data_IF_883132621561
#
_entry.id   IF_883132621561
#
_cell.length_a   1.000
_cell.length_b   1.000
_cell.length_c   1.000
_cell.angle_alpha   90.00
_cell.angle_beta   90.00
_cell.angle_gamma   90.00
#
_symmetry.space_group_name_H-M   'P 1'
#
loop_
_entity.id
_entity.type
_entity.pdbx_description
1 polymer ?
#
# COMPACT_ATOMS: atom_id res chain seq x y z
N UNK A 1 -19.00 32.88 -23.26
CA UNK A 1 -19.70 31.88 -23.90
C UNK A 1 -18.35 30.73 -23.70
N UNK A 2 -18.35 30.35 -22.21
CA UNK A 2 -17.10 29.35 -21.57
C UNK A 2 -16.73 28.20 -22.56
N UNK A 3 -16.07 27.89 -22.92
CA UNK A 3 -15.20 26.33 -23.05
C UNK A 3 -15.01 25.33 -21.86
N UNK A 4 -16.17 25.04 -21.17
CA UNK A 4 -16.08 24.03 -20.22
C UNK A 4 -15.14 22.46 -21.43
N UNK A 5 -14.03 22.69 -20.81
CA UNK A 5 -13.71 21.65 -20.53
C UNK A 5 -14.61 19.97 -20.67
N UNK A 6 -15.19 19.48 -21.39
CA UNK A 6 -15.94 18.49 -21.80
C UNK A 6 -14.81 17.04 -21.21
N UNK A 7 -15.16 16.78 -19.89
CA UNK A 7 -14.08 15.54 -19.50
C UNK A 7 -14.35 14.53 -20.28
N UNK A 8 -13.52 13.72 -19.96
CA UNK A 8 -13.47 12.57 -20.93
C UNK A 8 -14.77 11.35 -20.19
N UNK A 9 -15.66 11.67 -21.42
CA UNK A 9 -16.79 10.69 -21.30
C UNK A 9 -16.73 9.58 -22.01
N UNK A 10 -16.69 8.18 -21.35
CA UNK A 10 -16.88 6.86 -21.70
C UNK A 10 -17.55 5.94 -21.61
N UNK A 11 -18.17 5.03 -22.63
CA UNK A 11 -18.33 3.43 -21.52
C UNK A 11 -17.16 2.31 -21.45
N UNK A 12 -16.98 1.45 -20.96
CA UNK A 12 -16.45 0.61 -20.74
C UNK A 12 -17.66 -0.43 -20.66
N UNK A 13 -17.77 -1.31 -21.64
CA UNK A 13 -18.65 -1.88 -22.43
C UNK A 13 -18.59 -3.65 -22.39
N UNK A 14 -19.38 -4.01 -21.67
CA UNK A 14 -19.45 -5.69 -22.13
C UNK A 14 -18.83 -6.41 -21.05
N UNK A 15 -17.86 -5.35 -19.94
CA UNK A 15 -16.87 -6.29 -18.76
C UNK A 15 -17.49 -7.31 -17.81
N UNK A 16 -16.66 -7.94 -17.71
CA UNK A 16 -17.10 -8.35 -15.80
C UNK A 16 -16.49 -7.51 -15.00
N UNK A 17 -17.49 -6.65 -14.57
CA UNK A 17 -17.35 -5.62 -13.38
C UNK A 17 -17.12 -5.94 -11.95
N UNK A 18 -15.94 -5.59 -11.26
CA UNK A 18 -16.39 -6.11 -9.60
C UNK A 18 -17.12 -4.73 -9.22
N UNK A 19 -18.05 -5.27 -8.69
CA UNK A 19 -19.19 -4.47 -7.75
C UNK A 19 -18.46 -4.16 -6.08
N UNK A 20 -19.21 -3.11 -5.44
CA UNK A 20 -19.02 -3.07 -4.39
C UNK A 20 -18.93 -4.46 -2.97
N UNK A 21 -20.44 -5.28 -3.90
CA UNK A 21 -20.44 -6.51 -2.70
C UNK A 21 -19.33 -7.08 -2.83
N UNK A 22 -18.55 -7.19 -3.48
CA UNK A 22 -17.25 -8.46 -3.59
C UNK A 22 -17.58 -9.33 -4.74
N UNK A 23 -18.39 -8.67 -6.13
CA UNK A 23 -18.72 -10.20 -7.29
C UNK A 23 -18.72 -9.22 -8.02
N UNK A 24 -18.38 -10.21 -9.25
CA UNK A 24 -18.09 -9.84 -10.57
C UNK A 24 -19.89 -9.65 -11.31
N UNK A 25 -20.19 -8.93 -12.06
CA UNK A 25 -21.37 -8.72 -12.93
C UNK A 25 -21.23 -8.30 -14.25
N UNK A 26 -21.80 -8.20 -14.82
CA UNK A 26 -21.38 -8.70 -16.84
C UNK A 26 -22.26 -7.42 -16.91
N UNK A 27 -21.78 -5.67 -16.76
CA UNK A 27 -22.27 -4.99 -17.10
C UNK A 27 -21.43 -3.58 -17.88
N UNK A 28 -22.51 -2.75 -18.72
CA UNK A 28 -21.38 -1.66 -18.79
C UNK A 28 -21.05 -0.69 -17.83
N UNK A 29 -19.55 0.10 -17.60
CA UNK A 29 -19.12 1.25 -16.94
C UNK A 29 -18.93 2.33 -17.49
N UNK A 30 -20.00 2.94 -16.74
CA UNK A 30 -20.28 5.05 -17.30
C UNK A 30 -19.49 5.66 -16.68
N UNK A 31 -18.50 6.38 -17.79
CA UNK A 31 -17.96 7.63 -17.27
C UNK A 31 -17.88 8.56 -17.57
N UNK A 32 -17.97 9.96 -16.31
CA UNK A 32 -18.24 11.30 -17.00
C UNK A 32 -17.17 12.19 -16.33
N UNK A 33 -16.48 12.62 -17.15
CA UNK A 33 -15.16 13.29 -16.75
C UNK A 33 -14.73 12.47 -15.59
N UNK A 34 -14.51 12.58 -14.49
CA UNK A 34 -12.86 11.62 -13.76
C UNK A 34 -13.66 11.22 -12.87
N UNK A 35 -15.20 10.88 -12.94
CA UNK A 35 -16.04 10.14 -11.98
C UNK A 35 -16.46 8.55 -12.72
N UNK A 36 -16.81 7.79 -11.84
CA UNK A 36 -17.82 6.74 -12.74
C UNK A 36 -19.25 7.65 -12.04
N UNK A 37 -20.24 7.16 -13.05
CA UNK A 37 -21.58 7.85 -13.24
C UNK A 37 -22.82 6.72 -13.53
N UNK A 38 -23.84 6.57 -13.68
CA UNK A 38 -25.09 6.28 -13.85
C UNK A 38 -25.46 5.83 -15.24
N UNK A 39 -25.35 7.26 -16.21
CA UNK A 39 -25.10 6.92 -17.53
C UNK A 39 -24.08 8.05 -18.01
N UNK A 40 -24.30 8.37 -19.01
CA UNK A 40 -23.51 8.72 -19.73
C UNK A 40 -24.17 8.83 -21.56
N UNK A 41 -24.05 10.40 -22.11
CA UNK A 41 -24.72 11.06 -23.29
C UNK A 41 -23.14 10.73 -24.51
N UNK A 42 -21.82 10.58 -23.93
CA UNK A 42 -20.93 9.98 -24.81
C UNK A 42 -21.08 8.62 -25.66
N UNK A 43 -20.39 8.34 -26.95
CA UNK A 43 -20.41 7.31 -27.21
C UNK A 43 -19.07 6.85 -27.70
N UNK A 44 -17.93 7.11 -26.85
CA UNK A 44 -16.62 6.67 -26.91
C UNK A 44 -16.96 5.20 -26.04
N UNK A 45 -16.28 4.18 -26.91
CA UNK A 45 -16.51 3.07 -26.00
C UNK A 45 -15.17 2.52 -26.01
N UNK A 46 -14.80 1.81 -24.92
CA UNK A 46 -13.40 0.84 -24.25
C UNK A 46 -14.33 -0.54 -24.18
N UNK A 47 -14.24 -1.48 -25.31
CA UNK A 47 -14.26 -2.98 -25.13
C UNK A 47 -13.81 -3.50 -24.25
N UNK A 48 -14.54 -4.59 -23.44
CA UNK A 48 -14.24 -5.26 -22.42
C UNK A 48 -14.66 -6.39 -22.34
N UNK A 49 -15.35 -7.20 -23.69
CA UNK A 49 -15.87 -8.55 -23.59
C UNK A 49 -15.05 -9.29 -23.37
N UNK A 50 -15.52 -10.53 -22.15
CA UNK A 50 -14.41 -11.56 -22.00
C UNK A 50 -13.19 -10.89 -21.20
N UNK A 51 -13.27 -9.92 -20.34
CA UNK A 51 -12.20 -8.98 -19.81
C UNK A 51 -13.12 -9.26 -18.43
N UNK A 52 -12.39 -8.68 -17.03
CA UNK A 52 -12.49 -8.21 -16.00
C UNK A 52 -12.37 -6.72 -15.91
N UNK A 53 -12.81 -6.37 -15.88
CA UNK A 53 -12.83 -4.80 -15.34
C UNK A 53 -13.06 -4.57 -13.57
N UNK A 54 -11.74 -4.02 -12.44
CA UNK A 54 -11.93 -4.19 -11.47
C UNK A 54 -10.83 -2.59 -11.17
N UNK A 55 -11.59 -2.14 -10.24
CA UNK A 55 -10.95 -0.76 -9.59
C UNK A 55 -9.44 -0.83 -9.31
N UNK A 56 -8.53 0.32 -9.94
CA UNK A 56 -7.09 0.75 -9.81
C UNK A 56 -6.81 0.38 -8.23
N UNK A 57 -5.94 -0.37 -8.23
CA UNK A 57 -5.00 -1.08 -6.94
C UNK A 57 -4.84 0.35 -6.21
N UNK A 58 -4.41 -0.08 -4.98
CA UNK A 58 -4.05 1.32 -4.29
C UNK A 58 -2.88 0.34 -3.33
N UNK A 59 -1.52 1.17 -3.31
CA UNK A 59 -0.53 0.03 -2.59
C UNK A 59 -0.56 1.81 -1.42
N UNK A 60 -0.64 0.99 -0.38
CA UNK A 60 0.17 2.02 1.10
C UNK A 60 1.32 1.44 1.93
N UNK A 61 1.81 0.41 1.54
CA UNK A 61 3.33 0.13 1.80
C UNK A 61 4.04 -0.24 0.61
N UNK A 62 5.08 0.41 0.24
CA UNK A 62 6.06 0.32 -0.96
C UNK A 62 6.91 1.80 -0.60
N UNK A 63 8.51 1.29 -1.07
CA UNK A 63 9.62 2.07 -0.23
C UNK A 63 9.94 2.83 -2.01
N UNK A 64 10.04 1.97 -2.74
CA UNK A 64 10.64 1.97 -4.35
C UNK A 64 10.10 1.41 -5.59
N UNK A 65 10.41 2.05 -6.86
CA UNK A 65 10.95 1.05 -7.90
C UNK A 65 11.81 1.40 -9.09
N UNK A 66 12.25 1.33 -10.23
CA UNK A 66 13.26 2.04 -11.28
C UNK A 66 14.09 2.48 -10.64
N UNK A 67 14.94 2.28 -10.03
CA UNK A 67 15.69 2.64 -9.38
C UNK A 67 15.69 4.18 -8.22
N UNK A 68 14.14 4.44 -7.97
CA UNK A 68 14.15 5.77 -7.63
C UNK A 68 13.43 5.21 -5.94
N UNK A 69 13.55 5.86 -5.06
CA UNK A 69 12.97 5.58 -3.42
C UNK A 69 12.00 6.92 -3.04
N UNK A 70 11.19 6.42 -2.20
CA UNK A 70 10.82 7.78 -1.23
C UNK A 70 11.38 8.91 -0.71
N UNK A 71 12.27 8.01 -0.40
CA UNK A 71 13.22 8.47 0.84
C UNK A 71 14.60 9.54 -0.13
N UNK A 72 14.70 9.09 -1.49
CA UNK A 72 15.67 9.98 -1.99
C UNK A 72 15.13 11.93 -1.71
N UNK A 73 13.77 11.86 -1.42
CA UNK A 73 13.33 13.28 -1.55
C UNK A 73 13.52 14.49 -2.36
N UNK A 74 12.90 13.74 -3.59
CA UNK A 74 13.10 14.54 -5.08
C UNK A 74 11.59 14.35 -5.63
N UNK A 75 11.21 15.73 -6.34
CA UNK A 75 10.20 15.24 -7.07
C UNK A 75 9.81 14.41 -8.42
N UNK A 76 11.35 14.16 -8.58
CA UNK A 76 11.69 13.38 -9.94
C UNK A 76 11.59 11.71 -9.55
N UNK A 77 11.98 11.75 -8.41
CA UNK A 77 11.87 10.20 -7.81
C UNK A 77 10.12 9.80 -7.55
N UNK A 78 9.63 10.67 -6.74
CA UNK A 78 8.23 10.70 -6.51
C UNK A 78 7.15 10.11 -7.52
N UNK A 79 7.71 11.05 -8.81
CA UNK A 79 7.30 11.16 -10.31
C UNK A 79 7.58 9.66 -10.77
N UNK A 80 8.63 9.05 -10.60
CA UNK A 80 9.14 8.03 -11.43
C UNK A 80 8.65 6.48 -10.48
N UNK A 81 7.96 6.94 -8.94
CA UNK A 81 7.33 6.06 -8.92
C UNK A 81 5.81 5.62 -9.36
N UNK A 82 4.89 6.91 -9.03
CA UNK A 82 4.06 7.11 -9.70
C UNK A 82 3.47 7.03 -11.18
N UNK A 83 4.71 6.63 -11.69
CA UNK A 83 4.56 6.61 -13.38
C UNK A 83 4.99 5.14 -13.68
N UNK A 84 5.63 4.55 -12.94
CA UNK A 84 5.63 3.27 -12.79
C UNK A 84 4.56 2.09 -11.88
N UNK A 85 4.42 2.67 -10.65
CA UNK A 85 3.02 2.31 -10.76
C UNK A 85 1.29 2.43 -10.97
N UNK A 86 1.23 3.28 -11.61
CA UNK A 86 0.10 3.88 -12.71
C UNK A 86 0.38 2.59 -14.18
N UNK A 87 1.57 2.07 -14.65
CA UNK A 87 1.92 1.52 -15.82
C UNK A 87 1.59 0.16 -15.51
N UNK A 88 1.58 -0.19 -13.91
CA UNK A 88 1.08 -1.67 -13.56
C UNK A 88 -0.26 -1.64 -12.89
N UNK A 89 -0.91 -1.03 -13.00
CA UNK A 89 -2.81 -0.47 -12.69
C UNK A 89 -2.87 -0.30 -11.33
N UNK A 90 -1.62 0.57 -10.29
CA UNK A 90 -1.92 0.88 -9.27
C UNK A 90 -2.29 2.85 -9.56
N UNK A 91 -3.54 2.67 -9.11
CA UNK A 91 -3.83 4.23 -9.30
C UNK A 91 -3.63 5.32 -8.08
N UNK A 92 -3.49 5.11 -7.05
CA UNK A 92 -3.37 5.26 -5.94
C UNK A 92 -2.48 4.82 -4.78
N UNK A 93 -0.93 5.51 -4.36
CA UNK A 93 0.21 5.31 -3.84
C UNK A 93 0.27 6.11 -2.84
N UNK A 94 0.74 5.72 -1.28
CA UNK A 94 1.17 5.64 -0.22
C UNK A 94 2.34 5.74 0.12
N UNK A 95 3.44 5.78 -0.86
CA UNK A 95 4.96 5.44 -0.36
C UNK A 95 5.55 5.38 1.08
N UNK A 96 6.12 4.56 1.35
CA UNK A 96 6.79 4.30 2.75
C UNK A 96 8.15 5.17 3.08
N UNK A 97 8.52 5.65 3.79
CA UNK A 97 9.77 6.33 4.39
C UNK A 97 10.48 5.07 4.73
N UNK A 98 11.55 4.92 5.65
CA UNK A 98 12.39 3.96 6.50
C UNK A 98 12.80 5.01 7.22
N UNK A 99 13.99 4.48 7.87
CA UNK A 99 14.11 4.90 9.32
C UNK A 99 15.63 5.26 8.68
N UNK A 100 15.45 6.85 8.42
CA UNK A 100 16.76 7.58 8.12
C UNK A 100 17.13 8.68 8.81
N UNK A 101 18.51 9.26 8.87
CA UNK A 101 18.60 10.97 8.92
C UNK A 101 17.30 11.77 8.91
N UNK A 102 17.12 12.50 10.44
CA UNK A 102 15.87 13.63 10.46
C UNK A 102 15.65 14.50 9.11
N UNK A 103 17.25 14.78 8.67
CA UNK A 103 17.21 16.02 7.30
C UNK A 103 16.90 15.55 6.40
N UNK A 104 17.13 14.32 5.89
CA UNK A 104 16.57 13.61 4.75
C UNK A 104 15.19 13.24 5.01
N UNK A 105 14.48 12.82 5.92
CA UNK A 105 13.42 12.86 6.28
C UNK A 105 12.67 13.54 6.28
N UNK A 106 12.43 14.70 6.32
CA UNK A 106 11.98 16.37 6.28
C UNK A 106 12.12 16.46 5.07
N UNK A 107 13.61 16.45 4.05
CA UNK A 107 13.31 16.57 2.61
C UNK A 107 12.65 15.72 1.84
N UNK A 108 12.50 14.35 2.20
CA UNK A 108 11.28 13.48 1.73
C UNK A 108 9.76 13.76 2.19
N UNK A 109 9.44 14.43 3.06
CA UNK A 109 8.27 15.25 3.64
C UNK A 109 8.07 16.30 2.33
N UNK A 110 8.98 16.83 2.64
CA UNK A 110 9.04 18.15 1.60
C UNK A 110 8.70 18.34 0.51
N UNK A 111 9.48 17.24 -0.61
CA UNK A 111 8.94 16.74 -1.97
C UNK A 111 7.74 16.20 -2.02
N UNK A 112 7.29 15.80 -1.02
CA UNK A 112 5.93 14.86 -1.23
C UNK A 112 4.69 16.07 -1.24
N UNK A 113 4.63 17.08 -0.29
CA UNK A 113 4.05 18.19 -0.25
C UNK A 113 3.79 19.17 -1.75
N UNK A 114 5.17 18.98 -1.98
CA UNK A 114 5.31 19.85 -3.44
C UNK A 114 4.88 19.01 -4.30
N UNK A 115 4.64 17.91 -4.83
CA UNK A 115 4.65 17.15 -5.61
C UNK A 115 3.28 17.28 -6.16
N UNK A 116 2.58 17.42 -7.35
CA UNK A 116 1.49 17.79 -8.46
C UNK A 116 0.79 16.20 -8.78
N UNK A 117 -0.41 16.02 -8.61
CA UNK A 117 -0.74 14.74 -8.98
C UNK A 117 -1.15 15.19 -10.37
N UNK A 118 -1.33 14.58 -11.42
CA UNK A 118 -1.71 14.81 -12.72
C UNK A 118 -1.25 13.58 -13.56
N UNK A 119 0.00 13.14 -13.42
CA UNK A 119 0.65 11.54 -14.23
C UNK A 119 1.03 10.83 -13.53
N UNK A 120 0.94 9.62 -14.17
CA UNK A 120 1.01 8.44 -12.95
C UNK A 120 -0.01 8.76 -12.45
N UNK A 121 0.26 7.40 -11.27
CA UNK A 121 -0.36 7.11 -9.58
C UNK A 121 -0.77 8.58 -9.17
N UNK A 122 -2.05 8.70 -8.38
CA UNK A 122 -2.20 9.91 -7.68
C UNK A 122 -1.73 9.41 -6.39
N UNK A 123 -0.73 10.31 -5.31
CA UNK A 123 0.02 10.50 -4.30
C UNK A 123 -1.08 10.81 -3.49
N UNK A 124 -1.05 9.86 -2.60
CA UNK A 124 -2.77 10.19 -1.41
C UNK A 124 -2.08 9.80 -0.22
N UNK A 125 -0.83 9.92 0.07
CA UNK A 125 -0.17 9.79 1.20
C UNK A 125 1.05 9.34 1.32
N UNK A 126 1.50 10.06 2.84
CA UNK A 126 2.49 8.64 3.06
C UNK A 126 2.40 7.86 4.73
N UNK A 127 3.51 6.60 4.44
CA UNK A 127 3.32 5.70 4.96
C UNK A 127 5.06 5.91 6.07
N UNK A 128 4.41 6.48 7.19
CA UNK A 128 5.89 7.13 8.46
C UNK A 128 6.56 5.66 8.23
N UNK A 129 6.82 4.30 8.23
CA UNK A 129 7.66 3.27 8.38
C UNK A 129 8.82 3.62 9.26
N UNK A 130 9.25 3.91 10.75
CA UNK A 130 9.96 4.41 11.40
C UNK A 130 10.28 6.32 11.71
N UNK A 131 11.38 6.61 12.33
CA UNK A 131 12.10 5.81 13.25
C UNK A 131 11.49 5.40 14.19
N UNK A 132 10.14 5.37 14.78
CA UNK A 132 10.08 4.80 16.08
C UNK A 132 9.78 2.93 16.39
N UNK A 133 10.97 2.59 15.65
CA UNK A 133 10.75 0.80 15.94
C UNK A 133 11.67 0.32 17.23
N UNK A 134 11.60 -0.93 17.51
CA UNK A 134 12.40 -1.96 18.04
C UNK A 134 13.85 -1.83 17.50
N UNK A 135 15.11 -1.76 17.70
CA UNK A 135 16.24 -2.26 17.27
C UNK A 135 16.58 -4.19 17.05
N UNK A 136 15.68 -4.58 17.75
CA UNK A 136 15.52 -5.84 17.89
C UNK A 136 15.06 -6.51 16.61
N UNK A 137 14.34 -5.87 16.25
CA UNK A 137 13.59 -6.14 15.20
C UNK A 137 13.59 -5.08 14.00
N UNK A 138 14.35 -4.67 13.54
CA UNK A 138 15.03 -3.46 12.55
C UNK A 138 14.77 -4.19 11.32
N UNK A 139 14.94 -5.00 11.41
CA UNK A 139 15.01 -5.82 10.30
C UNK A 139 15.93 -5.11 8.43
N UNK A 140 15.74 -4.33 7.78
CA UNK A 140 16.96 -3.65 6.78
C UNK A 140 16.58 -2.07 7.23
N UNK A 141 16.48 -1.34 8.33
CA UNK A 141 16.07 -0.17 8.81
C UNK A 141 17.59 -0.21 9.35
N UNK A 142 18.30 1.13 9.56
CA UNK A 142 18.89 1.38 10.01
C UNK A 142 19.37 1.64 11.57
N UNK A 143 20.24 0.92 12.57
CA UNK A 143 20.43 1.24 13.65
C UNK A 143 20.21 2.78 14.43
N UNK A 144 21.41 3.00 13.85
CA UNK A 144 21.84 4.38 14.19
C UNK A 144 20.69 5.30 14.43
N UNK A 145 19.84 5.28 13.23
CA UNK A 145 18.63 6.57 12.97
C UNK A 145 17.80 5.98 13.60
N UNK A 146 17.58 5.20 14.53
CA UNK A 146 16.67 4.65 15.07
C UNK A 146 15.92 5.18 16.38
N UNK A 147 14.50 6.29 17.06
CA UNK A 147 14.68 6.88 17.47
C UNK A 147 12.99 6.84 18.50
N UNK A 148 12.52 7.15 19.75
CA UNK A 148 11.66 6.90 20.00
C UNK A 148 10.78 7.35 19.85
N UNK A 149 9.18 7.62 20.05
CA UNK A 149 8.58 7.95 19.62
C UNK A 149 8.12 9.27 20.91
N UNK A 150 7.92 10.35 19.44
CA UNK A 150 8.04 11.59 19.91
C UNK A 150 7.13 12.28 18.80
N UNK A 151 6.13 12.77 19.60
CA UNK A 151 4.31 13.79 19.12
C UNK A 151 5.60 14.61 18.31
N UNK A 152 6.03 15.39 19.08
CA UNK A 152 6.75 16.97 18.64
C UNK A 152 7.03 16.77 16.82
N UNK A 153 7.97 15.62 17.10
CA UNK A 153 8.79 15.50 15.40
C UNK A 153 7.97 14.89 14.78
N UNK A 154 6.77 14.35 15.22
CA UNK A 154 5.75 13.85 14.17
C UNK A 154 4.96 14.77 13.58
N UNK A 155 4.65 15.87 14.79
CA UNK A 155 3.84 17.22 14.22
C UNK A 155 4.79 17.90 13.39
N UNK A 156 6.39 18.16 13.39
CA UNK A 156 6.81 18.66 12.57
C UNK A 156 7.08 18.21 11.26
N UNK A 157 7.22 16.84 11.24
CA UNK A 157 7.12 16.22 9.59
C UNK A 157 5.81 15.85 9.33
N UNK A 158 4.22 16.31 9.77
CA UNK A 158 3.49 16.18 9.75
C UNK A 158 3.45 17.56 8.63
N UNK A 159 3.70 18.57 9.39
CA UNK A 159 3.61 20.15 8.79
C UNK A 159 4.44 20.34 7.58
N UNK A 160 5.42 19.51 7.60
CA UNK A 160 6.51 19.42 6.58
C UNK A 160 5.58 19.12 5.43
N UNK A 161 5.08 17.68 5.66
CA UNK A 161 4.50 16.91 4.40
C UNK A 161 3.21 17.79 4.59
N UNK A 162 2.43 18.46 4.77
CA UNK A 162 1.11 19.48 4.49
C UNK A 162 -0.01 18.54 4.33
N UNK A 163 0.51 17.68 6.08
CA UNK A 163 -0.51 16.69 6.24
C UNK A 163 -0.71 15.46 5.54
N UNK A 164 0.08 15.18 4.76
CA UNK A 164 0.09 13.90 4.11
C UNK A 164 0.46 12.33 4.48
N UNK A 165 1.02 13.00 6.01
CA UNK A 165 1.59 11.62 6.70
C UNK A 165 -0.41 10.98 7.16
N UNK A 166 -0.30 9.46 6.50
CA UNK A 166 -1.81 8.71 6.75
C UNK A 166 -1.52 7.76 7.79
N UNK A 167 -0.52 6.90 7.79
CA UNK A 167 0.21 6.10 8.62
C UNK A 167 1.70 6.69 9.54
N UNK A 168 1.52 6.18 10.65
CA UNK A 168 2.63 5.70 11.44
C UNK A 168 2.90 4.73 12.01
N UNK A 169 4.07 3.78 11.70
CA UNK A 169 4.66 2.58 12.09
C UNK A 169 5.59 2.66 13.32
N UNK A 170 5.15 2.13 14.14
CA UNK A 170 5.80 2.27 15.47
C UNK A 170 5.73 0.88 16.23
N UNK A 171 7.18 0.42 16.91
CA UNK A 171 6.91 -0.68 18.52
C UNK A 171 6.61 -0.04 19.59
N UNK A 172 5.18 -0.36 19.98
CA UNK A 172 4.47 -0.21 20.87
C UNK A 172 5.60 -0.50 22.20
N UNK A 173 6.18 -1.16 22.60
CA UNK A 173 6.98 -1.39 23.12
C UNK A 173 7.90 -0.55 24.41
N UNK A 174 8.22 -0.01 22.86
CA UNK A 174 9.34 1.27 23.44
C UNK A 174 8.67 2.29 23.87
N UNK A 175 10.02 2.71 24.73
CA UNK A 175 9.52 3.90 25.98
C UNK A 175 8.83 4.78 24.82
N UNK A 176 7.44 5.48 25.71
CA UNK A 176 6.51 6.35 25.08
C UNK A 176 6.19 6.42 24.26
N UNK A 177 5.91 5.15 23.59
CA UNK A 177 5.29 5.03 22.31
C UNK A 177 3.71 4.63 22.56
N UNK A 178 3.08 4.33 23.83
CA UNK A 178 1.95 3.97 24.55
C UNK A 178 1.26 5.82 24.11
N UNK A 179 1.90 6.50 25.31
CA UNK A 179 1.43 7.82 25.35
C UNK A 179 1.75 8.52 23.11
N UNK A 180 2.14 8.43 22.71
CA UNK A 180 2.37 8.99 21.27
C UNK A 180 1.26 8.16 20.84
N UNK A 181 0.40 6.97 21.04
CA UNK A 181 -0.71 6.25 20.10
C UNK A 181 -1.71 6.98 20.64
N UNK A 182 -1.80 7.42 22.11
CA UNK A 182 -3.03 7.62 22.69
C UNK A 182 -3.35 9.38 22.13
N UNK A 183 -2.56 10.08 21.75
CA UNK A 183 -2.36 11.57 21.59
C UNK A 183 -2.49 11.88 20.30
N UNK A 184 -1.79 10.93 18.99
CA UNK A 184 -2.20 11.10 17.94
C UNK A 184 -2.77 10.03 17.17
N UNK A 185 -3.76 9.52 17.94
CA UNK A 185 -4.81 8.14 17.42
C UNK A 185 -6.39 9.63 16.25
N UNK A 186 -6.45 10.58 16.51
CA UNK A 186 -7.01 10.66 16.26
C UNK A 186 -7.01 11.99 14.51
N UNK A 187 -5.67 12.24 14.58
CA UNK A 187 -4.48 12.47 13.61
C UNK A 187 -4.67 11.71 12.60
N UNK A 188 -4.00 10.38 12.85
CA UNK A 188 -3.19 9.40 11.79
C UNK A 188 -3.38 8.27 12.30
N UNK A 189 -3.25 7.36 11.53
CA UNK A 189 -3.56 5.74 11.54
C UNK A 189 -2.58 5.43 11.74
N UNK A 190 -2.15 4.51 13.12
CA UNK A 190 -0.92 3.79 13.73
C UNK A 190 -1.30 2.66 13.58
N UNK A 191 0.21 2.01 13.11
CA UNK A 191 0.36 0.93 12.92
C UNK A 191 1.60 0.13 13.74
N UNK A 192 1.62 -0.97 14.12
CA UNK A 192 2.35 -1.89 14.77
C UNK A 192 3.10 -2.40 13.97
N UNK A 193 4.58 -1.95 14.05
CA UNK A 193 5.37 -2.68 12.93
C UNK A 193 6.84 -2.72 13.81
N UNK A 194 7.83 -3.53 12.93
CA UNK A 194 9.14 -3.69 13.79
C UNK A 194 9.20 -3.91 14.99
N UNK A 195 8.78 -4.42 15.84
CA UNK A 195 8.15 -4.86 17.52
C UNK A 195 8.77 -6.16 17.87
N UNK A 196 8.86 -6.22 19.01
CA UNK A 196 9.49 -7.44 20.34
C UNK A 196 7.84 -7.21 20.65
N UNK A 197 6.78 -6.80 20.70
CA UNK A 197 5.84 -6.77 21.63
C UNK A 197 5.24 -8.22 21.88
N UNK A 198 4.91 -8.60 22.98
CA UNK A 198 4.01 -9.54 23.17
C UNK A 198 2.44 -9.33 23.00
N UNK A 199 1.76 -9.95 23.37
CA UNK A 199 0.16 -10.22 23.13
C UNK A 199 -0.57 -9.36 23.85
N UNK A 200 0.10 -8.77 25.25
CA UNK A 200 -0.59 -8.19 26.35
C UNK A 200 -0.06 -6.92 26.02
N UNK A 201 0.79 -6.60 25.43
CA UNK A 201 1.22 -4.82 25.11
C UNK A 201 1.06 -4.46 23.47
N UNK A 202 0.80 -5.68 22.92
CA UNK A 202 0.15 -5.64 21.36
C UNK A 202 -1.18 -4.83 21.66
N UNK A 203 -1.88 -5.64 22.44
CA UNK A 203 -3.57 -5.65 22.96
C UNK A 203 -3.43 -4.12 23.43
N UNK A 204 -3.08 -3.89 24.21
CA UNK A 204 -2.62 -2.22 25.07
C UNK A 204 -3.00 -1.17 23.96
N UNK A 205 -1.95 -0.99 23.01
CA UNK A 205 -1.83 -0.61 21.97
C UNK A 205 -2.71 -0.31 21.14
N UNK A 206 -3.56 -1.39 20.45
CA UNK A 206 -4.99 -1.41 20.19
C UNK A 206 -5.67 -0.51 20.55
N UNK A 207 -5.71 -0.92 22.26
CA UNK A 207 -7.08 -0.02 23.17
C UNK A 207 -6.78 1.06 22.80
N UNK A 208 -5.41 1.46 23.32
CA UNK A 208 -5.09 3.09 22.75
C UNK A 208 -5.21 3.44 21.37
N UNK A 209 -5.43 3.02 20.72
CA UNK A 209 -5.74 3.57 19.05
C UNK A 209 -5.08 3.04 17.91
N UNK A 210 -3.83 2.05 18.23
CA UNK A 210 -3.52 1.43 16.77
C UNK A 210 -4.52 0.51 15.87
N UNK A 211 -4.45 0.97 15.06
CA UNK A 211 -5.47 0.36 13.92
C UNK A 211 -5.30 -0.53 12.71
N UNK A 212 -3.44 -0.89 12.69
CA UNK A 212 -2.93 -1.44 11.47
C UNK A 212 -1.60 -2.30 12.17
N UNK A 213 -1.58 -3.27 11.17
CA UNK A 213 -0.23 -4.10 11.65
C UNK A 213 0.14 -3.97 10.09
N UNK A 214 1.45 -3.50 10.11
CA UNK A 214 2.31 -3.68 9.06
C UNK A 214 2.82 -5.01 9.26
N UNK A 215 3.36 -5.32 7.69
CA UNK A 215 3.76 -6.68 7.06
C UNK A 215 3.80 -7.68 8.16
N UNK A 216 2.46 -8.18 8.05
CA UNK A 216 2.68 -8.97 9.49
C UNK A 216 3.12 -10.48 8.84
N UNK A 217 3.56 -10.44 10.60
CA UNK A 217 4.70 -11.95 10.63
C UNK A 217 5.97 -11.29 10.18
N UNK A 218 6.58 -10.29 9.61
CA UNK A 218 8.18 -9.69 9.15
C UNK A 218 8.05 -8.94 10.53
N UNK A 219 9.16 -8.71 10.71
CA UNK A 219 9.80 -8.25 11.66
C UNK A 219 8.77 -8.21 13.25
N UNK A 220 8.38 -9.05 13.55
CA UNK A 220 7.64 -9.56 14.89
C UNK A 220 8.05 -10.89 15.24
N UNK A 221 7.94 -11.10 16.90
CA UNK A 221 7.74 -12.16 17.37
C UNK A 221 6.17 -13.66 16.34
N UNK A 222 6.87 -14.79 16.11
CA UNK A 222 5.97 -15.43 15.61
C UNK A 222 4.93 -16.06 16.28
N UNK A 223 3.83 -16.27 16.02
CA UNK A 223 2.62 -16.80 16.52
C UNK A 223 2.84 -18.29 16.76
N UNK A 224 2.89 -18.48 18.25
CA UNK A 224 2.84 -19.89 19.19
C UNK A 224 2.00 -19.39 19.92
N UNK A 225 1.50 -20.94 19.97
CA UNK A 225 0.23 -21.36 20.47
C UNK A 225 0.43 -20.64 21.91
N UNK A 226 1.46 -20.64 22.87
CA UNK A 226 1.11 -20.13 24.26
C UNK A 226 1.66 -18.49 24.75
N UNK A 227 2.28 -18.11 23.13
CA UNK A 227 2.71 -16.74 23.15
C UNK A 227 2.25 -16.20 21.94
N UNK A 228 1.36 -15.74 21.44
CA UNK A 228 0.83 -15.56 20.39
C UNK A 228 0.90 -14.44 19.54
N UNK A 229 1.53 -13.25 20.44
CA UNK A 229 2.29 -12.14 20.23
C UNK A 229 1.07 -10.89 19.26
N UNK A 230 1.71 -10.05 18.72
CA UNK A 230 0.86 -9.31 17.95
C UNK A 230 0.24 -9.96 16.58
N UNK A 231 0.38 -10.65 15.96
CA UNK A 231 -0.15 -11.88 15.17
C UNK A 231 -1.77 -12.09 15.81
N UNK A 232 -1.47 -12.68 17.18
CA UNK A 232 -2.58 -13.23 18.37
C UNK A 232 -4.12 -11.96 18.28
N UNK A 233 -3.13 -10.71 19.31
CA UNK A 233 -3.61 -9.57 19.61
C UNK A 233 -4.06 -8.97 18.38
N UNK A 234 -3.80 -9.00 16.96
CA UNK A 234 -4.79 -8.77 16.00
C UNK A 234 -5.95 -9.00 15.32
N UNK A 235 -5.50 -10.48 15.68
CA UNK A 235 -6.48 -11.46 15.65
C UNK A 235 -7.92 -11.44 16.26
N UNK A 236 -7.71 -11.09 17.82
CA UNK A 236 -8.77 -10.35 18.32
C UNK A 236 -9.37 -8.92 18.70
N UNK A 237 -8.56 -8.64 17.82
CA UNK A 237 -9.10 -7.05 17.26
C UNK A 237 -9.92 -7.12 15.52
N UNK A 238 -10.01 -5.21 15.83
CA UNK A 238 -10.94 -5.35 14.01
C UNK A 238 -9.46 -4.54 13.19
N UNK A 239 -8.11 -4.71 13.83
CA UNK A 239 -7.39 -3.86 12.96
C UNK A 239 -7.23 -4.59 11.50
N UNK A 240 -6.24 -3.87 10.36
CA UNK A 240 -6.24 -4.44 9.08
C UNK A 240 -4.75 -4.65 9.48
N UNK A 241 -4.57 -5.78 8.83
CA UNK A 241 -3.39 -6.06 8.92
C UNK A 241 -2.58 -6.76 7.24
N UNK A 242 -1.51 -6.17 7.01
CA UNK A 242 -0.95 -5.95 5.77
C UNK A 242 -0.01 -7.16 5.30
N UNK A 243 -0.26 -7.95 4.14
CA UNK A 243 0.29 -8.93 3.73
C UNK A 243 1.32 -8.64 2.46
N UNK A 244 2.68 -9.33 2.45
CA UNK A 244 3.88 -8.92 1.21
C UNK A 244 3.03 -10.58 0.72
N UNK A 245 2.51 -10.69 -0.64
CA UNK A 245 2.04 -12.05 -1.27
C UNK A 245 3.07 -12.02 -2.51
N UNK A 246 4.28 -11.78 -2.44
CA UNK A 246 5.20 -11.95 -3.45
C UNK A 246 5.64 -13.32 -3.56
N UNK A 247 5.45 -14.15 -2.79
CA UNK A 247 5.88 -15.64 -2.70
C UNK A 247 7.15 -15.78 -2.09
N UNK A 248 8.28 -14.85 -1.45
CA UNK A 248 9.36 -14.81 -1.02
C UNK A 248 9.28 -15.02 0.46
N UNK A 249 8.36 -13.76 0.87
CA UNK A 249 8.46 -13.21 2.50
C UNK A 249 7.49 -13.75 2.83
N UNK A 250 6.29 -14.91 2.62
CA UNK A 250 5.60 -15.50 3.53
C UNK A 250 4.78 -16.58 2.80
N UNK A 251 5.13 -17.89 3.55
CA UNK A 251 4.68 -19.11 2.65
C UNK A 251 3.28 -19.53 2.34
N UNK A 252 3.22 -19.55 1.13
CA UNK A 252 1.35 -19.49 0.75
C UNK A 252 0.42 -20.53 1.64
N UNK A 253 0.80 -21.55 2.49
CA UNK A 253 0.15 -22.24 3.39
C UNK A 253 -0.73 -21.38 4.51
N UNK A 254 0.33 -20.44 4.82
CA UNK A 254 0.53 -18.99 6.00
C UNK A 254 -0.35 -18.29 5.60
N UNK A 255 -0.08 -17.83 3.96
CA UNK A 255 -1.00 -16.98 3.49
C UNK A 255 -2.55 -17.35 3.41
N UNK A 256 -2.94 -18.85 3.41
CA UNK A 256 -4.23 -19.35 3.18
C UNK A 256 -4.64 -19.29 4.69
N UNK A 257 -4.15 -19.57 5.52
CA UNK A 257 -3.90 -19.58 7.14
C UNK A 257 -4.74 -18.14 7.36
N UNK A 258 -3.71 -17.24 7.44
CA UNK A 258 -4.11 -15.74 7.10
C UNK A 258 -5.77 -15.39 6.66
N UNK A 259 -5.62 -15.54 5.65
CA UNK A 259 -6.86 -15.23 4.93
C UNK A 259 -8.78 -16.02 5.92
N UNK A 260 -8.13 -17.55 6.21
CA UNK A 260 -9.07 -18.03 7.65
C UNK A 260 -9.02 -16.89 8.86
N UNK A 261 -7.79 -16.51 8.77
CA UNK A 261 -7.96 -16.05 10.49
C UNK A 261 -8.38 -14.12 10.44
N UNK A 262 -8.61 -13.48 9.29
CA UNK A 262 -8.83 -12.04 9.47
C UNK A 262 -9.87 -12.37 8.12
N UNK A 263 -10.08 -13.11 7.16
CA UNK A 263 -10.76 -13.37 6.24
C UNK A 263 -10.62 -11.71 5.01
N UNK A 264 -11.04 -11.51 3.65
CA UNK A 264 -10.42 -10.60 2.92
C UNK A 264 -11.44 -9.03 3.37
N UNK A 265 -11.97 -8.99 4.86
CA UNK A 265 -12.47 -7.74 4.80
C UNK A 265 -11.17 -7.16 5.92
N UNK A 266 -10.20 -7.41 6.36
CA UNK A 266 -9.52 -6.92 6.92
C UNK A 266 -7.93 -7.03 6.23
N UNK A 267 -7.94 -7.77 5.77
CA UNK A 267 -6.23 -7.81 4.63
C UNK A 267 -6.09 -6.44 4.10
N UNK A 268 -4.80 -6.55 3.93
CA UNK A 268 -4.48 -5.13 2.75
C UNK A 268 -3.37 -5.77 2.05
N UNK A 269 -3.38 -6.20 0.81
CA UNK A 269 -1.97 -6.30 0.20
C UNK A 269 -1.34 -4.90 0.16
N UNK A 270 0.19 -5.23 0.16
CA UNK A 270 0.78 -4.47 0.00
C UNK A 270 2.15 -5.00 -1.24
N UNK A 271 2.60 -4.05 -1.46
CA UNK A 271 4.14 -5.02 -2.43
C UNK A 271 5.16 -4.95 -1.80
N UNK A 272 5.56 -4.04 -0.68
CA UNK A 272 7.07 -3.29 0.09
C UNK A 272 7.96 -3.72 -1.11
N UNK A 273 7.74 -3.46 -2.02
CA UNK A 273 8.78 -3.15 -3.34
C UNK A 273 9.54 -1.92 -2.98
N UNK A 274 10.99 -2.47 -3.20
CA UNK A 274 12.22 -1.31 -2.86
C UNK A 274 12.18 -1.09 -4.36
N UNK A 275 13.39 -0.20 -4.89
CA UNK A 275 13.99 0.47 -6.17
C UNK A 275 14.23 -0.75 -6.79
N UNK A 276 14.65 -1.33 -6.74
CA UNK A 276 15.30 -3.09 -7.79
C UNK A 276 13.72 -3.24 -8.60
N UNK A 277 12.61 -3.07 -7.35
CA UNK A 277 11.30 -3.59 -8.55
C UNK A 277 11.40 -2.39 -10.40
N UNK A 278 11.07 -3.45 -11.29
CA UNK A 278 11.25 -3.01 -12.44
C UNK A 278 12.36 -3.20 -13.15
N UNK A 279 13.58 -3.82 -12.52
CA UNK A 279 14.87 -3.72 -12.62
C UNK A 279 15.68 -5.12 -12.71
N UNK A 280 16.76 -5.23 -13.61
CA UNK A 280 17.06 -6.44 -13.49
C UNK A 280 18.20 -7.06 -12.40
N UNK A 281 18.50 -8.21 -12.18
CA UNK A 281 19.28 -8.54 -10.94
C UNK A 281 20.44 -7.53 -10.54
N UNK A 282 20.99 -8.18 -9.63
CA UNK A 282 22.04 -6.70 -9.23
C UNK A 282 22.19 -6.21 -7.81
N UNK A 283 23.00 -4.90 -7.56
CA UNK A 283 23.17 -4.01 -6.50
C UNK A 283 22.74 -3.14 -6.77
N UNK A 284 21.65 -2.67 -5.57
CA UNK A 284 20.23 -1.22 -5.39
C UNK A 284 20.97 -1.16 -3.46
N UNK A 285 20.23 -0.19 -3.52
CA UNK A 285 20.10 0.04 -1.30
C UNK A 285 18.45 0.19 -1.39
N UNK A 286 18.53 0.08 -0.03
CA UNK A 286 17.46 0.17 0.61
C UNK A 286 17.14 1.05 1.79
N UNK A 287 16.98 2.28 2.12
CA UNK A 287 17.50 3.24 3.40
C UNK A 287 18.84 3.34 3.67
N UNK A 288 19.65 3.41 2.28
CA UNK A 288 21.23 3.66 2.43
C UNK A 288 22.50 2.36 2.90
N UNK A 289 21.12 1.42 2.85
CA UNK A 289 22.17 -0.05 2.80
C UNK A 289 22.08 -0.90 1.76
N UNK A 290 23.27 -1.58 1.52
CA UNK A 290 23.46 -2.25 0.36
C UNK A 290 22.63 -3.59 0.13
N UNK A 291 22.04 -3.93 -0.96
CA UNK A 291 21.01 -4.77 -1.20
C UNK A 291 21.36 -5.58 -2.30
N UNK A 292 21.33 -7.20 -2.50
CA UNK A 292 21.40 -7.81 -3.42
C UNK A 292 20.35 -8.06 -4.41
N UNK A 293 19.90 -8.46 -5.14
CA UNK A 293 18.42 -8.77 -6.56
C UNK A 293 18.75 -9.94 -7.23
N UNK A 294 18.39 -10.78 -6.84
CA UNK A 294 18.60 -12.08 -7.80
C UNK A 294 16.84 -12.67 -7.93
N UNK A 295 16.55 -12.55 -9.20
CA UNK A 295 15.15 -12.95 -9.29
C UNK A 295 14.11 -11.77 -8.64
N UNK A 296 13.15 -12.55 -8.10
CA UNK A 296 12.34 -11.43 -6.92
C UNK A 296 12.76 -11.62 -5.72
N UNK A 297 13.91 -12.22 -5.63
CA UNK A 297 14.67 -11.84 -4.26
C UNK A 297 15.39 -11.18 -3.87
N UNK A 298 14.99 -9.87 -2.62
CA UNK A 298 16.42 -8.83 -1.97
C UNK A 298 16.59 -8.95 -1.48
N UNK A 299 17.63 -9.00 -0.83
CA UNK A 299 18.57 -9.44 0.59
C UNK A 299 19.66 -8.13 0.58
N UNK A 300 20.00 -8.03 1.74
CA UNK A 300 20.84 -6.91 3.03
C UNK A 300 22.18 -7.45 2.06
N UNK A 301 22.96 -6.91 1.65
CA UNK A 301 24.36 -7.56 1.12
C UNK A 301 25.09 -8.20 2.46
N UNK A 302 24.79 -7.46 3.51
CA UNK A 302 25.26 -7.72 5.20
C UNK A 302 24.41 -8.50 5.89
N UNK A 303 24.47 -9.69 6.23
CA UNK A 303 23.48 -10.25 6.88
C UNK A 303 22.85 -10.95 6.47
N UNK A 304 22.53 -10.78 4.92
CA UNK A 304 21.34 -11.92 4.53
C UNK A 304 19.75 -11.31 4.71
N UNK A 305 19.05 -10.95 5.31
CA UNK A 305 17.85 -10.54 5.71
C UNK A 305 17.08 -10.25 4.67
N UNK A 306 15.93 -10.08 4.66
CA UNK A 306 14.95 -9.95 3.59
C UNK A 306 15.17 -8.51 3.59
N UNK A 307 15.31 -7.49 2.50
CA UNK A 307 15.17 -6.15 2.14
C UNK A 307 13.92 -5.62 1.46
N UNK A 308 12.80 -5.54 1.71
CA UNK A 308 12.08 -5.01 0.83
C UNK A 308 11.26 -6.56 -0.23
N UNK A 309 10.48 -5.93 -1.29
CA UNK A 309 10.75 -7.28 -2.34
C UNK A 309 10.67 -6.23 -3.57
N UNK A 310 10.51 -7.59 -4.38
CA UNK A 310 11.02 -6.96 -5.72
C UNK A 310 10.46 -7.09 -6.86
N UNK A 311 8.61 -7.29 -6.14
CA UNK A 311 7.71 -7.15 -6.30
C UNK A 311 6.33 -6.05 -6.80
N UNK A 312 5.88 -5.87 -7.43
CA UNK A 312 4.96 -4.53 -7.43
C UNK A 312 3.60 -5.53 -6.86
N UNK A 313 2.40 -4.29 -6.98
CA UNK A 313 1.65 -4.85 -5.93
C UNK A 313 0.13 -5.95 -7.10
N UNK A 314 0.52 -4.79 -8.60
CA UNK A 314 -0.25 -6.24 -9.55
C UNK A 314 0.00 -7.75 -9.34
N UNK A 315 1.59 -8.00 -8.99
CA UNK A 315 2.19 -9.18 -9.47
C UNK A 315 1.66 -9.88 -8.14
N UNK A 316 2.11 -9.12 -6.89
CA UNK A 316 1.56 -9.99 -5.76
C UNK A 316 0.28 -10.46 -5.53
N UNK A 317 -0.98 -9.88 -6.11
CA UNK A 317 -2.19 -9.91 -6.38
C UNK A 317 -2.49 -11.35 -7.41
N UNK A 318 -1.69 -11.13 -8.01
CA UNK A 318 -1.06 -12.19 -9.43
C UNK A 318 -0.89 -13.85 -8.93
N UNK A 319 0.28 -13.15 -7.65
CA UNK A 319 0.62 -14.29 -7.16
C UNK A 319 -0.09 -15.12 -6.12
N UNK A 320 -0.69 -14.29 -5.43
CA UNK A 320 -1.81 -14.61 -4.40
C UNK A 320 -3.20 -15.64 -4.94
N UNK A 321 -3.22 -14.98 -6.17
CA UNK A 321 -4.78 -15.89 -6.75
C UNK A 321 -4.22 -17.21 -7.53
N UNK A 322 -2.98 -17.12 -8.56
CA UNK A 322 -2.33 -18.23 -9.58
C UNK A 322 -1.61 -19.00 -8.26
N UNK A 323 -0.94 -18.85 -7.03
CA UNK A 323 -0.07 -19.49 -6.80
C UNK A 323 -0.55 -19.89 -5.30
N UNK A 324 -1.24 -19.25 -4.67
CA UNK A 324 -1.57 -19.28 -3.14
C UNK A 324 -2.99 -20.01 -3.30
N UNK A 325 -3.99 -19.36 -4.44
CA UNK A 325 -5.22 -20.02 -4.54
C UNK A 325 -6.22 -19.33 -3.86
N UNK A 326 -5.99 -18.14 -3.45
CA UNK A 326 -6.79 -17.15 -3.13
C UNK A 326 -7.82 -16.51 -3.83
N UNK A 327 -8.94 -16.60 -3.71
CA UNK A 327 -10.21 -16.44 -4.58
C UNK A 327 -9.64 -14.81 -4.97
N UNK A 328 -10.16 -14.62 -6.56
CA UNK A 328 -9.40 -13.38 -6.83
C UNK A 328 -10.69 -12.41 -6.74
N UNK A 329 -11.74 -12.47 -6.49
CA UNK A 329 -12.48 -11.46 -5.44
C UNK A 329 -12.48 -11.17 -4.51
N UNK A 330 -11.51 -11.68 -3.22
CA UNK A 330 -10.65 -11.52 -2.14
C UNK A 330 -9.50 -10.99 -2.94
N UNK A 331 -8.63 -11.08 -3.74
CA UNK A 331 -7.52 -10.47 -4.21
C UNK A 331 -7.83 -9.21 -4.05
N UNK A 332 -8.95 -8.99 -4.99
CA UNK A 332 -9.22 -7.98 -5.46
C UNK A 332 -9.30 -6.90 -4.43
N UNK A 333 -10.09 -7.18 -3.76
CA UNK A 333 -11.15 -5.99 -2.17
C UNK A 333 -9.69 -5.80 -1.26
N UNK A 334 -8.74 -6.97 -1.26
CA UNK A 334 -7.69 -6.85 -0.21
C UNK A 334 -6.50 -5.71 -1.49
N UNK A 335 -6.53 -5.67 -2.40
CA UNK A 335 -5.40 -4.55 -2.89
C UNK A 335 -6.23 -3.24 -3.34
N UNK A 336 -7.40 -3.17 -3.05
CA UNK A 336 -8.34 -1.91 -3.45
C UNK A 336 -8.97 -0.83 -2.19
N UNK A 337 -10.24 -1.66 -2.34
CA UNK A 337 -10.92 -1.08 -1.17
C UNK A 337 -10.18 -1.26 0.23
N UNK A 338 -9.52 -2.31 0.93
CA UNK A 338 -9.80 -2.63 2.30
C UNK A 338 -8.19 -1.45 2.25
N UNK A 339 -7.48 -1.33 1.14
CA UNK A 339 -6.07 -0.44 1.63
C UNK A 339 -6.66 1.40 1.12
N UNK A 340 -7.90 1.42 0.77
CA UNK A 340 -8.65 2.70 0.42
C UNK A 340 -9.19 3.20 1.73
N UNK A 341 -9.88 2.37 2.33
CA UNK A 341 -10.42 2.81 3.85
C UNK A 341 -9.23 2.59 4.59
N UNK A 342 -8.68 1.31 4.91
CA UNK A 342 -7.40 1.28 5.74
C UNK A 342 -6.54 2.86 5.95
N UNK A 343 -6.55 3.57 5.12
CA UNK A 343 -6.37 5.47 5.43
C UNK A 343 -7.10 6.10 5.05
N UNK A 344 -8.43 5.99 5.11
CA UNK A 344 -9.18 7.16 4.65
C UNK A 344 -9.68 7.57 3.82
N UNK A 345 -9.38 6.97 2.65
CA UNK A 345 -9.66 7.52 1.14
C UNK A 345 -10.49 6.95 0.21
N UNK A 346 -11.46 5.96 0.65
CA UNK A 346 -12.54 5.11 0.41
C UNK A 346 -13.88 5.94 -0.19
N UNK A 347 -13.69 7.29 0.13
CA UNK A 347 -14.59 8.18 -0.76
C UNK A 347 -14.55 8.75 -1.91
N UNK A 348 -13.55 8.33 -2.44
CA UNK A 348 -12.74 8.57 -4.39
C UNK A 348 -12.01 7.31 -4.36
N UNK A 349 -11.43 6.15 -4.13
CA UNK A 349 -10.82 4.94 -4.33
C UNK A 349 -11.15 3.88 -3.85
N UNK A 350 -10.62 2.71 -4.71
CA UNK A 350 -11.02 1.61 -3.98
C UNK A 350 -11.91 0.58 -4.47
N UNK A 351 -12.81 1.08 -5.40
CA UNK A 351 -14.13 0.91 -5.52
C UNK A 351 -14.88 1.51 -6.97
N UNK A 352 -15.55 1.05 -7.54
CA UNK A 352 -15.96 1.41 -9.10
C UNK A 352 -17.56 2.03 -8.84
N UNK A 353 -17.90 2.64 -8.04
CA UNK A 353 -18.75 3.03 -7.15
C UNK A 353 -19.23 4.51 -7.81
N UNK A 354 -20.90 4.71 -8.20
CA UNK A 354 -21.21 6.13 -9.03
C UNK A 354 -20.09 7.21 -7.88
N UNK A 355 -19.81 8.38 -8.22
CA UNK A 355 -19.04 9.45 -7.38
C UNK A 355 -17.68 9.39 -7.06
N UNK A 356 -17.23 8.27 -7.35
CA UNK A 356 -15.67 7.76 -7.12
C UNK A 356 -14.99 7.63 -8.19
N UNK A 357 -13.80 8.07 -8.23
CA UNK A 357 -13.07 8.29 -9.59
C UNK A 357 -13.00 7.48 -10.11
N UNK A 358 -13.48 7.74 -11.81
CA UNK A 358 -13.14 6.64 -12.76
C UNK A 358 -12.09 5.59 -12.96
N UNK A 359 -11.24 5.42 -11.82
CA UNK A 359 -10.19 4.66 -11.78
C UNK A 359 -9.99 2.62 -12.07
N UNK A 360 -9.99 2.56 -13.01
CA UNK A 360 -10.31 0.89 -13.54
C UNK A 360 -9.02 0.25 -14.37
N UNK A 361 -8.89 -1.43 -14.72
CA UNK A 361 -8.25 -1.75 -14.75
C UNK A 361 -8.52 -2.71 -15.40
N UNK A 362 -8.80 -3.04 -16.77
CA UNK A 362 -9.26 -3.69 -17.61
C UNK A 362 -8.25 -5.22 -17.56
N UNK A 363 -8.42 -6.15 -16.93
CA UNK A 363 -7.77 -7.33 -17.49
C UNK A 363 -8.30 -8.67 -18.14
N UNK A 364 -7.36 -9.06 -18.94
CA UNK A 364 -8.03 -10.57 -19.27
C UNK A 364 -8.28 -11.53 -18.38
N UNK A 365 -8.34 -12.95 -18.64
CA UNK A 365 -8.55 -14.12 -18.02
C UNK A 365 -7.66 -14.64 -17.56
N UNK A 366 -6.39 -14.22 -17.89
CA UNK A 366 -5.51 -14.80 -17.85
C UNK A 366 -4.49 -13.89 -16.45
N UNK A 367 -5.44 -13.02 -15.72
CA UNK A 367 -4.50 -11.60 -15.08
C UNK A 367 -3.94 -10.76 -16.34
N UNK A 368 -3.52 -10.51 -17.06
CA UNK A 368 -3.06 -9.32 -17.94
C UNK A 368 -3.45 -8.07 -17.97
N UNK A 369 -3.23 -6.93 -18.04
CA UNK A 369 -3.89 -5.77 -18.31
C UNK A 369 -3.91 -5.38 -19.64
N UNK A 370 -5.11 -5.00 -20.20
CA UNK A 370 -5.37 -4.68 -21.36
C UNK A 370 -5.43 -3.20 -21.83
N UNK A 371 -5.97 -2.64 -20.48
CA UNK A 371 -6.31 -1.19 -20.34
C UNK A 371 -6.38 -0.82 -19.53
N UNK A 372 -5.97 0.47 -19.24
CA UNK A 372 -5.68 0.96 -17.65
C UNK A 372 -6.42 2.57 -17.99
N UNK A 373 -7.37 2.81 -17.22
CA UNK A 373 -8.50 3.61 -17.24
C UNK A 373 -7.97 4.64 -15.75
N UNK A 374 -7.64 6.20 -15.89
CA UNK A 374 -7.44 6.75 -15.04
C UNK A 374 -8.36 8.02 -14.63
N UNK A 375 -8.61 8.45 -13.64
CA UNK A 375 -9.56 9.77 -14.07
C UNK A 375 -10.73 10.29 -15.44
N UNK A 376 -11.29 8.43 -15.82
CA UNK A 376 -11.79 8.62 -17.27
C UNK A 376 -11.14 8.90 -18.20
N UNK A 377 -9.58 8.68 -18.10
CA UNK A 377 -8.29 8.42 -19.38
C UNK A 377 -8.05 7.41 -19.78
N UNK A 378 -8.21 7.15 -20.82
CA UNK A 378 -7.27 5.58 -21.06
C UNK A 378 -5.80 6.24 -21.47
N UNK A 379 -4.95 5.53 -20.59
CA UNK A 379 -3.49 5.16 -20.58
C UNK A 379 -3.00 4.64 -21.21
#
# INVERSE_FOLDING_TARGET
MGNGNRGNTMIIKNGLVFTPEGKFEKKDLYVEGEYVAKETTDNKEVEAEGCYVIPGLVDIHFHGCVRHDMCDGTEESIQALADYEAANGVLAICPATMTIPEEELFQAMKAAKEHKNGKGADFVGINMEGPFINKEKKGAQKEEDIKLADVELFHKLQEAAGGLIKLVDLAPETEGAMDFINQVKDEVHVSIAHTMADYDTASEAIRKGADHITHLYNAMPPLNHREPGVIGAARDSDCYVELICDGVHIHPSCVRATFEMFTDKRIVLISDSMMATGMEDGQYELGGQPVTVVGNVATLTEGGAIAGSATNLMDCMRTVVKEMHIPFESAIQCATLNPAKSIGIDDKYGSLEEGKYANAVVLDKDLNIVSIIQKGQVK
#
